data_IF_113915081966
#
_entry.id   IF_113915081966
#
_cell.length_a   1.000
_cell.length_b   1.000
_cell.length_c   1.000
_cell.angle_alpha   90.00
_cell.angle_beta   90.00
_cell.angle_gamma   90.00
#
_symmetry.space_group_name_H-M   'P 1'
#
loop_
_entity.id
_entity.type
_entity.pdbx_description
1 polymer ?
#
# COMPACT_ATOMS: atom_id res chain seq x y z
N UNK A 1 -8.89 32.02 6.66
CA UNK A 1 -8.57 30.44 6.40
C UNK A 1 -8.51 29.45 7.81
N UNK A 2 -9.19 28.48 8.27
CA UNK A 2 -9.50 27.84 9.51
C UNK A 2 -7.94 26.90 9.46
N UNK A 3 -7.52 26.77 9.64
CA UNK A 3 -6.13 25.58 9.71
C UNK A 3 -6.51 24.51 10.15
N UNK A 4 -6.49 23.85 8.73
CA UNK A 4 -6.86 22.08 9.40
C UNK A 4 -6.89 21.39 10.16
N UNK A 5 -7.26 20.38 11.06
CA UNK A 5 -5.86 20.06 11.98
C UNK A 5 -5.96 18.22 11.28
N UNK A 6 -3.85 18.50 11.39
CA UNK A 6 -3.33 17.63 10.83
C UNK A 6 -4.05 16.04 11.01
N UNK A 7 -3.86 14.88 10.74
CA UNK A 7 -4.37 13.91 10.30
C UNK A 7 -3.69 13.33 11.95
N UNK A 8 -4.81 12.13 12.67
CA UNK A 8 -3.59 11.71 13.44
C UNK A 8 -2.82 11.05 13.33
N UNK A 9 -1.37 11.18 14.33
CA UNK A 9 -0.07 10.35 14.36
C UNK A 9 0.63 11.49 13.14
N UNK A 10 0.04 12.74 12.98
CA UNK A 10 0.47 13.35 11.88
C UNK A 10 2.43 13.56 12.66
N UNK A 11 3.70 13.28 12.49
CA UNK A 11 4.73 14.20 12.93
C UNK A 11 5.27 15.28 11.71
N UNK A 12 4.98 16.38 12.25
CA UNK A 12 6.02 17.05 11.89
C UNK A 12 6.96 16.95 11.10
N UNK A 13 7.63 17.36 9.66
CA UNK A 13 8.99 17.01 9.14
C UNK A 13 9.86 18.13 9.94
N UNK A 14 11.19 17.49 10.33
CA UNK A 14 12.54 18.56 10.92
C UNK A 14 12.37 19.42 10.61
N UNK A 15 12.75 18.99 9.02
CA UNK A 15 13.82 20.11 8.08
C UNK A 15 12.52 20.70 7.74
N UNK A 16 11.54 20.96 7.70
CA UNK A 16 10.27 21.83 7.21
C UNK A 16 9.31 22.41 8.04
N UNK A 17 8.90 23.52 8.24
CA UNK A 17 8.03 23.97 9.33
C UNK A 17 7.36 24.23 8.52
N UNK A 18 6.29 24.81 9.20
CA UNK A 18 4.72 25.63 8.45
C UNK A 18 4.96 26.79 7.88
N UNK A 19 5.79 27.46 8.42
CA UNK A 19 6.50 29.00 7.46
C UNK A 19 6.90 28.61 6.23
N UNK A 20 7.91 27.30 6.17
CA UNK A 20 8.67 26.85 4.87
C UNK A 20 7.51 26.93 3.95
N UNK A 21 6.55 26.29 4.35
CA UNK A 21 5.41 26.12 3.11
C UNK A 21 4.28 27.23 2.47
N UNK A 22 4.60 28.18 3.77
CA UNK A 22 3.57 29.34 3.38
C UNK A 22 4.28 30.34 2.81
N UNK A 23 5.66 30.50 2.70
CA UNK A 23 6.38 31.28 1.58
C UNK A 23 6.46 30.72 0.69
N UNK A 24 6.22 29.76 0.18
CA UNK A 24 5.64 28.79 -1.55
C UNK A 24 4.32 28.93 -1.53
N UNK A 25 3.35 29.39 -1.29
CA UNK A 25 2.13 28.98 -0.57
C UNK A 25 1.58 29.63 -2.03
N UNK A 26 2.13 30.92 -3.08
CA UNK A 26 1.66 31.79 -3.61
C UNK A 26 2.41 31.63 -5.32
N UNK A 27 2.65 29.75 -5.16
CA UNK A 27 3.24 29.46 -6.65
C UNK A 27 2.36 29.90 -7.62
N UNK A 28 2.51 30.20 -9.12
CA UNK A 28 1.30 30.31 -9.85
C UNK A 28 1.30 29.05 -10.50
N UNK A 29 0.27 28.92 -10.80
CA UNK A 29 -0.30 27.87 -11.77
C UNK A 29 0.23 27.29 -12.62
N UNK A 30 0.75 26.25 -13.42
CA UNK A 30 1.42 26.06 -14.50
C UNK A 30 1.06 26.40 -15.73
N UNK A 31 1.37 27.16 -16.85
CA UNK A 31 1.08 27.40 -18.39
C UNK A 31 0.98 26.27 -19.27
N UNK A 32 0.46 26.21 -19.97
CA UNK A 32 0.43 25.46 -21.19
C UNK A 32 1.05 25.09 -21.71
N UNK A 33 2.23 26.07 -22.10
CA UNK A 33 3.48 26.12 -22.69
C UNK A 33 4.11 25.08 -21.49
N UNK A 34 4.17 25.41 -20.45
CA UNK A 34 5.45 24.20 -19.44
C UNK A 34 5.00 23.41 -19.02
N UNK A 35 3.38 23.04 -19.38
CA UNK A 35 2.65 21.67 -19.00
C UNK A 35 2.99 21.12 -20.11
N UNK A 36 3.23 21.61 -21.62
CA UNK A 36 3.54 20.70 -22.65
C UNK A 36 4.83 20.33 -22.76
N UNK A 37 5.97 21.29 -21.89
CA UNK A 37 7.38 20.31 -22.21
C UNK A 37 7.44 19.10 -20.86
N UNK A 38 6.78 18.95 -19.95
CA UNK A 38 6.97 17.65 -19.24
C UNK A 38 7.13 16.74 -19.91
N UNK A 39 8.32 16.10 -19.41
CA UNK A 39 8.09 14.92 -19.52
C UNK A 39 7.71 13.63 -19.31
N UNK A 40 7.29 12.06 -19.87
CA UNK A 40 7.01 11.55 -18.70
C UNK A 40 7.97 10.03 -18.91
N UNK A 41 8.02 9.60 -17.57
CA UNK A 41 8.91 8.82 -17.21
C UNK A 41 10.19 9.31 -16.72
N UNK A 42 11.06 7.98 -17.29
CA UNK A 42 12.85 7.91 -17.20
C UNK A 42 13.51 9.15 -17.81
N UNK A 43 12.77 10.10 -18.85
CA UNK A 43 13.25 10.79 -20.14
C UNK A 43 13.91 11.89 -19.42
N UNK A 44 15.62 11.85 -19.96
CA UNK A 44 16.02 13.22 -19.23
C UNK A 44 16.91 12.88 -17.43
N UNK A 45 16.28 11.83 -17.17
CA UNK A 45 17.00 11.37 -15.48
C UNK A 45 18.39 11.14 -15.72
N UNK A 46 19.25 10.99 -14.94
CA UNK A 46 20.11 10.39 -14.43
C UNK A 46 19.93 9.17 -14.28
N UNK A 47 21.13 8.73 -15.21
CA UNK A 47 21.10 6.92 -15.36
C UNK A 47 20.60 5.44 -14.16
N UNK A 48 21.12 6.41 -12.59
CA UNK A 48 20.73 5.66 -11.36
C UNK A 48 19.17 5.61 -11.44
N UNK A 49 18.73 7.13 -11.11
CA UNK A 49 17.26 7.77 -10.87
C UNK A 49 16.19 6.76 -12.15
N UNK A 50 16.90 7.14 -13.37
CA UNK A 50 15.94 6.18 -14.65
C UNK A 50 15.93 4.93 -14.12
N UNK A 51 17.14 4.26 -13.62
CA UNK A 51 16.79 2.43 -13.11
C UNK A 51 16.09 2.31 -12.37
N UNK A 52 16.15 3.80 -11.37
CA UNK A 52 14.66 2.98 -10.34
C UNK A 52 13.34 3.33 -10.92
N UNK A 53 13.01 4.24 -11.61
CA UNK A 53 11.35 3.73 -12.56
C UNK A 53 10.99 2.75 -13.14
N UNK A 54 12.16 1.70 -13.16
CA UNK A 54 12.06 0.05 -13.50
C UNK A 54 11.36 -0.89 -12.53
N UNK A 55 11.84 -0.50 -11.54
CA UNK A 55 11.63 -1.08 -10.10
C UNK A 55 10.20 -1.09 -9.54
N UNK A 56 9.32 -1.74 -10.50
CA UNK A 56 7.68 -1.50 -9.88
C UNK A 56 7.76 -1.09 -8.20
N UNK A 57 7.89 0.15 -7.76
CA UNK A 57 7.80 0.08 -6.54
C UNK A 57 6.62 -0.74 -5.70
N UNK A 58 5.89 -2.13 -6.11
CA UNK A 58 5.05 -2.50 -5.35
C UNK A 58 5.60 -2.82 -4.22
N UNK A 59 4.65 -3.67 -2.98
CA UNK A 59 4.85 -3.96 -1.79
C UNK A 59 6.63 -4.94 -2.33
N UNK A 60 7.46 -5.50 -1.62
CA UNK A 60 8.20 -6.41 -1.78
C UNK A 60 7.36 -7.51 -1.51
N UNK A 61 7.46 -8.39 -2.41
CA UNK A 61 6.89 -10.20 -2.78
C UNK A 61 7.03 -10.60 -1.48
N UNK A 62 6.18 -10.86 -0.98
CA UNK A 62 6.17 -12.27 -0.02
C UNK A 62 7.32 -13.42 -0.31
N UNK A 63 8.03 -13.60 0.63
CA UNK A 63 8.63 -15.30 0.44
C UNK A 63 7.91 -16.58 -0.05
N UNK A 64 6.99 -16.49 0.82
CA UNK A 64 6.14 -17.42 0.76
C UNK A 64 4.43 -16.88 0.08
N UNK A 65 3.99 -17.07 -1.24
CA UNK A 65 2.70 -16.80 -1.64
C UNK A 65 1.72 -17.63 -1.00
N UNK A 66 0.53 -17.25 -0.88
CA UNK A 66 -0.63 -17.78 -0.70
C UNK A 66 -1.34 -18.27 -1.71
N UNK A 67 -1.25 -19.15 -2.56
CA UNK A 67 -2.06 -19.51 -3.47
C UNK A 67 -3.49 -19.42 -3.79
N UNK A 68 -4.59 -18.41 -3.98
CA UNK A 68 -5.64 -18.28 -4.05
C UNK A 68 -6.54 -19.76 -5.19
N UNK A 69 -7.47 -20.52 -4.43
CA UNK A 69 -7.99 -21.67 -4.44
C UNK A 69 -9.48 -20.69 -4.69
N UNK A 70 -10.55 -21.58 -5.19
CA UNK A 70 -12.18 -22.00 -5.38
C UNK A 70 -11.96 -23.29 -4.65
N UNK A 71 -12.50 -22.79 -3.18
CA UNK A 71 -12.67 -24.10 -2.41
C UNK A 71 -14.43 -23.91 -1.73
N UNK A 72 -15.30 -25.10 -2.30
CA UNK A 72 -16.49 -24.85 -1.72
C UNK A 72 -16.44 -25.03 -0.18
N UNK A 73 -17.40 -24.82 0.77
CA UNK A 73 -16.92 -25.04 2.33
C UNK A 73 -18.39 -24.89 2.89
N UNK A 74 -18.60 -25.66 3.86
CA UNK A 74 -20.51 -25.68 4.17
C UNK A 74 -20.63 -23.90 4.89
N UNK A 75 -21.81 -23.78 4.44
CA UNK A 75 -22.77 -22.47 4.80
C UNK A 75 -22.42 -22.01 6.44
N UNK A 76 -22.86 -22.92 6.97
CA UNK A 76 -22.79 -22.96 8.52
C UNK A 76 -21.26 -22.62 8.73
N UNK A 77 -20.16 -23.83 8.71
CA UNK A 77 -18.19 -23.17 8.50
C UNK A 77 -18.07 -21.74 8.20
N UNK A 78 -18.37 -21.26 7.15
CA UNK A 78 -18.31 -19.99 6.40
C UNK A 78 -19.18 -19.09 7.61
N UNK A 79 -20.26 -19.22 7.90
CA UNK A 79 -21.27 -17.87 8.90
C UNK A 79 -19.85 -18.34 9.91
N UNK A 80 -19.96 -19.49 11.14
CA UNK A 80 -19.11 -19.46 12.55
C UNK A 80 -17.51 -18.38 12.00
N UNK A 81 -16.56 -18.61 11.16
CA UNK A 81 -16.00 -17.81 10.72
C UNK A 81 -15.50 -16.51 10.36
N UNK A 82 -16.96 -15.87 9.59
CA UNK A 82 -17.23 -14.53 9.50
C UNK A 82 -17.55 -14.18 10.83
N UNK A 83 -18.46 -14.76 11.82
CA UNK A 83 -18.73 -13.93 12.80
C UNK A 83 -18.11 -13.43 13.93
N UNK A 84 -16.32 -13.94 13.74
CA UNK A 84 -15.06 -13.62 14.59
C UNK A 84 -14.54 -12.19 13.83
N UNK A 85 -14.89 -11.84 12.79
CA UNK A 85 -14.53 -10.16 12.41
C UNK A 85 -14.07 -10.09 11.42
N UNK A 86 -13.25 -9.01 11.36
CA UNK A 86 -12.06 -8.52 10.46
C UNK A 86 -10.79 -9.81 10.61
N UNK A 87 -10.19 -10.51 9.38
CA UNK A 87 -9.15 -11.37 9.54
C UNK A 87 -9.35 -13.20 9.67
N UNK A 88 -11.13 -13.00 9.56
CA UNK A 88 -11.55 -14.73 9.47
C UNK A 88 -11.19 -15.35 8.57
N UNK A 89 -10.72 -14.93 7.47
CA UNK A 89 -9.85 -15.76 6.42
C UNK A 89 -8.45 -16.31 7.23
N UNK A 90 -7.61 -15.39 7.83
CA UNK A 90 -6.76 -15.74 7.96
C UNK A 90 -6.81 -16.62 9.28
N UNK A 91 -7.94 -16.74 10.47
CA UNK A 91 -8.08 -17.92 11.60
C UNK A 91 -8.26 -19.05 11.09
N UNK A 92 -9.60 -19.29 9.33
CA UNK A 92 -9.87 -20.16 8.73
C UNK A 92 -8.50 -20.87 8.20
N UNK A 93 -7.46 -20.34 7.83
CA UNK A 93 -6.11 -20.98 7.07
C UNK A 93 -5.46 -21.33 8.47
N UNK A 94 -5.40 -20.51 9.46
CA UNK A 94 -4.65 -21.74 10.51
C UNK A 94 -5.01 -22.92 10.87
N UNK A 95 -6.36 -22.98 10.87
CA UNK A 95 -7.09 -24.15 11.50
C UNK A 95 -6.69 -25.21 10.35
N UNK A 96 -7.11 -24.81 8.91
CA UNK A 96 -5.82 -25.60 7.79
C UNK A 96 -4.93 -26.47 7.73
N UNK A 97 -4.13 -25.20 8.52
CA UNK A 97 -2.69 -25.86 8.17
C UNK A 97 -2.61 -26.49 9.42
N UNK A 98 -2.91 -26.19 10.61
CA UNK A 98 -3.23 -27.44 11.59
C UNK A 98 -3.62 -28.61 11.23
N UNK A 99 -4.90 -29.08 10.78
CA UNK A 99 -5.69 -30.15 9.96
C UNK A 99 -4.51 -30.97 8.93
N UNK A 100 -3.47 -29.79 8.27
CA UNK A 100 -2.57 -30.54 7.22
C UNK A 100 -1.24 -31.07 8.26
N UNK A 101 -1.02 -30.46 8.90
CA UNK A 101 -0.01 -30.95 9.80
C UNK A 101 -0.23 -32.47 10.56
N UNK A 102 -1.38 -32.26 10.97
CA UNK A 102 -1.82 -33.90 11.42
C UNK A 102 -2.14 -34.80 9.98
N UNK A 103 -2.56 -34.48 9.49
CA UNK A 103 -2.39 -35.79 7.86
C UNK A 103 -1.28 -36.03 7.81
N UNK A 104 -0.17 -35.08 7.76
CA UNK A 104 0.96 -35.67 7.47
C UNK A 104 2.28 -36.16 8.74
N UNK A 105 1.92 -36.03 10.01
CA UNK A 105 1.91 -37.31 10.74
C UNK A 105 0.80 -38.28 11.20
N UNK A 106 0.10 -38.66 10.33
CA UNK A 106 -0.53 -40.30 10.46
C UNK A 106 -0.08 -41.00 9.26
#
# INVERSE_FOLDING_TARGET
MTRSRHAPGYVPNPNYGQEDWDEVSDNPPLSDEELSRLRLGPEGLPPDLAAAFRSRGGRPKAEVRRVPISLRVDPEVLAAFKATGPGWQTRMNEVLAEAARKLRAA
#
